data_IF_104475304283
#
_entry.id   IF_104475304283
#
_cell.length_a   1.000
_cell.length_b   1.000
_cell.length_c   1.000
_cell.angle_alpha   90.00
_cell.angle_beta   90.00
_cell.angle_gamma   90.00
#
_symmetry.space_group_name_H-M   'P 1'
#
loop_
_entity.id
_entity.type
_entity.pdbx_description
1 polymer ?
#
# COMPACT_ATOMS: atom_id res chain seq x y z
N UNK A 1 11.60 -11.68 33.89
CA UNK A 1 10.43 -12.60 33.52
C UNK A 1 10.85 -12.71 31.96
N UNK A 2 11.20 -13.86 31.61
CA UNK A 2 11.07 -14.27 30.30
C UNK A 2 9.72 -13.90 29.14
N UNK A 3 9.88 -13.33 28.02
CA UNK A 3 8.89 -13.15 27.28
C UNK A 3 8.33 -14.08 27.13
N UNK A 4 7.10 -14.66 26.71
CA UNK A 4 6.49 -16.27 26.49
C UNK A 4 4.88 -16.05 25.72
N UNK A 5 4.75 -16.92 24.68
CA UNK A 5 3.31 -16.77 25.07
C UNK A 5 2.14 -17.03 25.64
N UNK A 6 1.13 -17.01 26.51
CA UNK A 6 0.05 -16.01 25.53
C UNK A 6 0.24 -14.84 25.42
N UNK A 7 1.43 -13.94 26.52
CA UNK A 7 1.55 -13.09 26.43
C UNK A 7 2.16 -11.85 25.65
N UNK A 8 3.82 -12.18 25.38
CA UNK A 8 4.48 -11.35 24.04
C UNK A 8 4.60 -9.76 24.64
N UNK A 9 4.36 -10.03 26.52
CA UNK A 9 4.08 -8.44 26.60
C UNK A 9 5.67 -7.79 26.14
N UNK A 10 6.69 -8.26 26.30
CA UNK A 10 8.01 -7.71 25.74
C UNK A 10 8.21 -7.59 24.53
N UNK A 11 7.91 -8.03 23.43
CA UNK A 11 7.66 -8.00 22.24
C UNK A 11 6.66 -7.42 22.01
N UNK A 12 6.09 -6.85 22.33
CA UNK A 12 4.58 -6.20 21.87
C UNK A 12 4.99 -4.54 22.47
N UNK A 13 5.93 -4.39 23.07
CA UNK A 13 6.35 -2.85 23.81
C UNK A 13 7.31 -2.18 22.72
N UNK A 14 8.16 -3.38 22.13
CA UNK A 14 9.05 -2.61 21.38
C UNK A 14 8.58 -2.14 19.66
N UNK A 15 7.25 -2.51 19.95
CA UNK A 15 6.53 -2.05 18.80
C UNK A 15 6.87 -2.40 17.10
N UNK A 16 7.91 -3.38 17.46
CA UNK A 16 8.16 -3.96 15.76
C UNK A 16 6.89 -4.78 15.57
N UNK A 17 7.15 -5.38 14.00
CA UNK A 17 6.00 -5.65 13.29
C UNK A 17 6.95 -7.24 12.11
N UNK A 18 6.46 -8.10 11.70
CA UNK A 18 7.26 -9.11 11.38
C UNK A 18 6.43 -9.50 9.85
N UNK A 19 7.05 -9.71 8.73
CA UNK A 19 6.63 -10.10 7.00
C UNK A 19 6.62 -11.72 7.44
N UNK A 20 7.33 -12.21 8.43
CA UNK A 20 7.12 -14.00 8.47
C UNK A 20 7.10 -14.31 10.08
N UNK A 21 5.93 -14.97 10.91
CA UNK A 21 5.93 -15.18 12.04
C UNK A 21 5.98 -16.81 11.80
N UNK A 22 6.87 -17.68 12.39
CA UNK A 22 7.24 -19.03 12.35
C UNK A 22 6.15 -19.68 13.90
N UNK A 23 5.57 -20.59 14.19
CA UNK A 23 5.25 -21.53 15.07
C UNK A 23 5.40 -22.26 15.19
N UNK A 24 6.52 -23.32 14.95
CA UNK A 24 7.23 -24.34 14.82
C UNK A 24 6.94 -25.21 16.15
N UNK A 25 6.09 -26.00 16.31
CA UNK A 25 6.23 -27.14 17.37
C UNK A 25 5.61 -26.63 18.79
N UNK A 26 4.90 -25.62 19.07
CA UNK A 26 5.21 -24.46 19.94
C UNK A 26 3.37 -24.80 20.25
N UNK A 27 2.54 -25.20 19.10
CA UNK A 27 0.96 -24.76 19.58
C UNK A 27 0.29 -25.81 20.61
N UNK A 28 0.54 -26.86 20.56
CA UNK A 28 0.15 -28.13 21.26
C UNK A 28 0.75 -27.98 22.77
N UNK A 29 1.77 -26.85 23.16
CA UNK A 29 2.04 -26.44 24.49
C UNK A 29 0.96 -25.56 25.34
N UNK A 30 0.41 -24.91 24.48
CA UNK A 30 -0.57 -23.76 24.52
C UNK A 30 -1.85 -24.55 25.25
N UNK A 31 -2.37 -24.60 26.35
CA UNK A 31 -3.61 -24.60 27.28
C UNK A 31 -4.85 -23.78 25.99
N UNK A 32 -5.86 -24.80 25.64
CA UNK A 32 -6.55 -24.54 24.84
C UNK A 32 -7.60 -22.85 25.38
N UNK A 33 -7.59 -22.36 26.54
CA UNK A 33 -8.37 -21.64 26.84
C UNK A 33 -7.23 -19.97 26.71
N UNK A 34 -5.63 -20.52 26.59
CA UNK A 34 -4.74 -19.46 26.06
C UNK A 34 -4.31 -18.95 24.56
N UNK A 35 -5.28 -20.31 23.98
CA UNK A 35 -4.95 -19.91 22.63
C UNK A 35 -5.43 -19.13 21.70
N UNK A 36 -6.73 -18.41 21.64
CA UNK A 36 -7.38 -17.07 21.30
C UNK A 36 -6.95 -16.42 21.71
N UNK A 37 -5.96 -15.91 22.71
CA UNK A 37 -5.06 -14.51 23.63
C UNK A 37 -3.86 -14.58 22.72
N UNK A 38 -3.30 -16.19 22.46
CA UNK A 38 -1.81 -15.89 21.91
C UNK A 38 -1.99 -15.50 20.21
N UNK A 39 -2.95 -16.31 19.86
CA UNK A 39 -3.40 -16.04 18.38
C UNK A 39 -3.28 -14.55 17.90
N UNK A 40 -4.15 -14.10 18.75
CA UNK A 40 -4.18 -12.62 18.56
C UNK A 40 -3.03 -11.60 18.96
N UNK A 41 -2.56 -12.34 19.78
CA UNK A 41 -1.33 -11.34 19.92
C UNK A 41 0.29 -11.51 18.64
N UNK A 42 0.01 -12.59 18.14
CA UNK A 42 0.25 -13.05 17.32
C UNK A 42 0.28 -12.37 15.57
N UNK A 43 -0.85 -12.35 15.42
CA UNK A 43 -1.82 -11.39 14.57
C UNK A 43 -1.76 -10.07 14.79
N UNK A 44 -1.40 -9.12 15.95
CA UNK A 44 -0.94 -8.15 15.87
C UNK A 44 0.19 -7.58 15.98
N UNK A 45 1.38 -8.71 16.17
CA UNK A 45 2.81 -8.60 14.92
C UNK A 45 3.39 -9.04 13.84
N UNK A 46 1.74 -9.15 13.14
CA UNK A 46 2.42 -9.44 11.28
C UNK A 46 1.65 -8.00 10.81
N UNK A 47 3.00 -7.62 10.38
CA UNK A 47 2.81 -6.44 8.80
C UNK A 47 1.27 -7.44 7.91
N UNK A 48 0.29 -6.30 7.46
CA UNK A 48 -0.32 -6.23 6.42
C UNK A 48 0.64 -7.17 5.24
N UNK A 49 0.06 -7.98 4.63
CA UNK A 49 0.53 -9.16 3.67
C UNK A 49 1.09 -10.27 4.38
N UNK A 50 1.74 -9.75 5.88
CA UNK A 50 2.33 -10.74 6.33
C UNK A 50 1.87 -12.33 6.79
N UNK A 51 3.01 -13.08 6.80
CA UNK A 51 2.66 -14.36 7.01
C UNK A 51 2.90 -15.22 7.99
N UNK A 52 2.11 -15.87 8.73
CA UNK A 52 1.79 -17.20 9.85
C UNK A 52 2.05 -18.71 9.67
N UNK A 53 3.25 -19.26 9.66
CA UNK A 53 3.62 -20.51 9.44
C UNK A 53 3.54 -21.59 10.91
N UNK A 54 2.19 -22.08 11.18
CA UNK A 54 2.14 -23.04 12.28
C UNK A 54 2.33 -24.38 11.78
N UNK A 55 2.76 -25.30 13.01
CA UNK A 55 3.27 -26.87 12.63
C UNK A 55 2.63 -27.35 13.89
N UNK A 56 1.55 -27.96 13.71
CA UNK A 56 0.49 -28.77 14.61
C UNK A 56 1.52 -30.09 14.82
N UNK A 57 1.20 -30.58 15.70
CA UNK A 57 1.77 -32.06 16.10
C UNK A 57 0.53 -32.72 16.89
N UNK A 58 0.42 -33.97 15.96
CA UNK A 58 -0.71 -34.95 16.47
C UNK A 58 -0.19 -36.34 17.11
N UNK A 59 -0.92 -37.00 17.51
CA UNK A 59 -0.47 -37.95 17.95
C UNK A 59 -0.02 -37.91 20.24
N UNK A 60 0.20 -38.83 20.71
CA UNK A 60 0.07 -39.05 22.19
C UNK A 60 0.60 -37.54 22.58
N UNK A 61 0.54 -37.39 24.06
CA UNK A 61 1.50 -36.64 24.54
C UNK A 61 2.73 -37.27 25.21
N UNK A 62 3.75 -36.37 25.19
CA UNK A 62 4.97 -37.08 25.61
C UNK A 62 4.50 -36.94 27.00
N UNK A 63 5.44 -38.24 27.65
CA UNK A 63 5.12 -38.23 29.28
C UNK A 63 6.00 -36.52 30.05
N UNK A 64 5.46 -35.83 30.48
CA UNK A 64 5.79 -35.05 31.42
C UNK A 64 5.79 -33.89 30.24
N UNK A 65 5.57 -33.64 29.46
CA UNK A 65 5.08 -32.26 28.34
C UNK A 65 3.96 -32.28 28.46
N UNK A 66 3.39 -31.50 28.85
CA UNK A 66 2.23 -30.10 28.66
C UNK A 66 1.65 -30.26 27.49
N UNK A 67 1.45 -31.02 26.84
CA UNK A 67 0.56 -31.16 25.39
C UNK A 67 -0.99 -31.28 25.64
N UNK A 68 -1.38 -30.53 24.83
CA UNK A 68 -2.66 -30.44 24.50
C UNK A 68 -3.27 -30.71 23.30
N UNK A 69 -4.72 -31.25 23.01
CA UNK A 69 -5.07 -32.10 21.37
C UNK A 69 -4.67 -30.20 20.72
N UNK A 70 -4.54 -30.61 19.80
CA UNK A 70 -4.70 -29.53 18.50
C UNK A 70 -5.41 -29.91 17.14
N UNK A 71 -6.16 -29.22 16.21
CA UNK A 71 -6.73 -29.58 15.03
C UNK A 71 -6.35 -27.89 13.92
N UNK A 72 -6.62 -28.56 13.30
CA UNK A 72 -6.37 -27.11 11.99
C UNK A 72 -8.11 -26.50 11.73
N UNK A 73 -9.05 -27.29 12.20
CA UNK A 73 -10.49 -26.41 12.18
C UNK A 73 -10.08 -25.22 13.68
N UNK A 74 -9.17 -25.49 14.48
CA UNK A 74 -9.61 -24.79 15.35
C UNK A 74 -8.37 -23.58 15.16
N UNK A 75 -7.79 -23.53 14.04
CA UNK A 75 -6.04 -22.81 13.53
C UNK A 75 -7.34 -21.74 12.25
N UNK A 76 -8.10 -22.72 12.07
CA UNK A 76 -8.66 -22.28 10.71
C UNK A 76 -10.31 -20.88 11.24
N UNK A 77 -10.66 -21.37 12.31
CA UNK A 77 -11.39 -20.32 13.35
C UNK A 77 -10.90 -19.28 13.61
N UNK A 78 -9.51 -19.69 14.12
CA UNK A 78 -8.91 -18.02 14.97
C UNK A 78 -8.58 -17.37 13.54
N UNK A 79 -8.28 -18.06 12.30
CA UNK A 79 -7.81 -17.29 11.23
C UNK A 79 -8.86 -16.74 10.91
N UNK A 80 -10.07 -16.84 10.84
CA UNK A 80 -11.14 -16.36 10.04
C UNK A 80 -11.50 -15.18 11.34
N UNK A 81 -12.03 -15.32 12.33
CA UNK A 81 -11.80 -14.30 13.67
C UNK A 81 -11.16 -13.40 13.65
N UNK A 82 -10.10 -13.30 12.75
CA UNK A 82 -8.93 -12.20 12.95
C UNK A 82 -8.67 -11.89 11.29
N UNK A 83 -9.54 -12.18 10.51
CA UNK A 83 -9.18 -11.72 8.54
C UNK A 83 -8.25 -12.41 8.39
N UNK A 84 -7.30 -13.92 8.27
CA UNK A 84 -6.27 -14.05 8.19
C UNK A 84 -7.05 -15.05 6.78
N UNK A 85 -6.73 -15.57 5.90
CA UNK A 85 -6.58 -16.44 4.53
C UNK A 85 -5.59 -17.49 4.75
N UNK A 86 -5.95 -19.06 4.58
CA UNK A 86 -5.68 -20.35 4.96
C UNK A 86 -4.88 -20.44 3.50
N UNK A 87 -3.48 -20.20 3.09
CA UNK A 87 -2.57 -20.11 1.79
C UNK A 87 -2.08 -20.93 1.42
N UNK A 88 -1.68 -21.99 2.71
CA UNK A 88 -1.21 -23.26 2.42
C UNK A 88 -1.62 -24.33 3.27
N UNK A 89 -1.63 -25.40 2.91
CA UNK A 89 -1.62 -26.42 4.12
C UNK A 89 -0.77 -27.37 3.85
N UNK A 90 -0.36 -28.56 4.71
CA UNK A 90 0.64 -29.97 4.35
C UNK A 90 0.88 -30.65 5.72
N UNK A 91 0.47 -31.86 4.92
CA UNK A 91 0.42 -33.35 6.36
C UNK A 91 1.87 -33.62 5.96
N UNK A 92 2.55 -34.12 7.09
CA UNK A 92 3.88 -35.12 6.75
C UNK A 92 3.84 -35.80 8.15
N UNK A 93 4.15 -37.25 7.79
CA UNK A 93 5.23 -38.00 8.56
C UNK A 93 5.45 -37.22 9.90
N UNK A 94 5.91 -37.93 11.09
CA UNK A 94 7.24 -37.68 12.22
C UNK A 94 8.40 -37.73 11.52
N UNK A 95 8.99 -36.69 11.38
CA UNK A 95 10.48 -37.24 10.71
C UNK A 95 11.44 -37.87 11.39
N UNK A 96 11.23 -38.36 12.74
CA UNK A 96 11.63 -39.38 13.77
C UNK A 96 11.26 -40.47 13.58
N UNK A 97 10.38 -40.95 12.36
CA UNK A 97 9.96 -42.13 12.39
C UNK A 97 8.51 -43.00 13.43
N UNK A 98 8.41 -42.19 14.11
CA UNK A 98 7.09 -42.46 15.28
C UNK A 98 6.03 -42.73 14.85
N UNK A 99 5.45 -43.61 14.49
CA UNK A 99 3.74 -44.28 13.64
C UNK A 99 2.38 -43.45 14.37
N UNK A 100 2.84 -42.95 15.17
CA UNK A 100 2.08 -42.64 16.20
C UNK A 100 1.72 -40.86 16.52
N UNK A 101 2.68 -40.21 15.74
CA UNK A 101 2.77 -38.91 15.46
C UNK A 101 2.82 -39.04 14.15
N UNK A 102 1.95 -37.36 13.86
CA UNK A 102 2.06 -36.58 12.44
C UNK A 102 1.73 -35.65 12.86
N UNK A 103 1.65 -34.86 11.69
CA UNK A 103 2.27 -33.52 11.42
C UNK A 103 1.44 -32.73 10.81
N UNK A 104 0.98 -31.61 10.82
CA UNK A 104 0.17 -30.71 9.61
C UNK A 104 0.91 -29.43 9.82
N UNK A 105 1.43 -28.98 8.82
CA UNK A 105 1.66 -27.20 8.46
C UNK A 105 0.53 -26.73 8.13
N UNK A 106 0.30 -25.30 8.79
CA UNK A 106 -0.33 -24.50 7.84
C UNK A 106 0.30 -23.00 7.80
N UNK A 107 -0.20 -22.39 6.32
CA UNK A 107 0.10 -21.15 6.22
C UNK A 107 -0.86 -19.98 6.01
N UNK A 108 -0.74 -18.92 7.22
CA UNK A 108 -1.65 -18.31 6.48
C UNK A 108 -1.00 -16.41 6.79
N UNK A 109 -1.78 -16.22 5.47
CA UNK A 109 -1.78 -14.98 5.23
C UNK A 109 -2.32 -13.57 5.76
N UNK A 110 -2.02 -12.73 6.59
CA UNK A 110 -2.98 -11.31 7.05
C UNK A 110 -3.10 -10.84 5.04
N UNK A 111 -4.59 -10.65 5.04
CA UNK A 111 -4.21 -9.43 3.69
C UNK A 111 -3.87 -8.62 4.35
N UNK A 112 -3.14 -7.67 2.70
CA UNK A 112 -3.06 -5.87 2.61
C UNK A 112 -3.85 -5.25 2.42
N UNK A 113 -4.33 -5.40 3.49
CA UNK A 113 -5.58 -3.62 3.21
C UNK A 113 -5.80 -2.73 2.96
N UNK A 114 -4.27 -2.63 3.23
CA UNK A 114 -3.49 -0.91 2.75
C UNK A 114 -3.37 -0.64 4.19
N UNK A 115 -4.02 -1.01 5.06
CA UNK A 115 -3.48 -0.33 6.59
C UNK A 115 -1.97 -0.12 6.65
N UNK A 116 -0.99 -0.66 6.11
CA UNK A 116 0.15 -0.54 5.90
C UNK A 116 0.62 0.90 5.55
N UNK A 117 0.16 1.40 4.41
CA UNK A 117 0.17 3.16 3.89
C UNK A 117 0.04 3.97 4.79
N UNK A 118 -0.83 3.89 5.85
CA UNK A 118 -1.50 4.79 7.24
C UNK A 118 -0.18 5.62 7.89
N UNK A 119 0.69 5.16 8.17
CA UNK A 119 1.41 5.34 9.10
C UNK A 119 2.30 6.42 7.79
N UNK A 120 3.02 5.90 6.71
CA UNK A 120 2.83 6.96 5.88
C UNK A 120 2.37 7.91 4.60
N UNK A 121 1.08 7.72 5.17
CA UNK A 121 0.51 8.75 4.34
C UNK A 121 0.32 9.63 5.70
N UNK A 122 0.13 9.66 7.04
CA UNK A 122 0.73 10.69 8.12
C UNK A 122 1.94 11.14 7.98
N UNK A 123 3.01 10.63 8.07
CA UNK A 123 4.19 11.38 7.84
C UNK A 123 4.08 11.94 6.58
N UNK A 124 3.55 11.67 5.25
CA UNK A 124 2.93 12.85 4.43
C UNK A 124 2.80 13.79 4.71
N UNK A 125 1.48 13.45 4.98
CA UNK A 125 0.41 14.22 5.50
C UNK A 125 1.08 16.09 6.53
N UNK A 126 1.49 15.11 7.67
CA UNK A 126 1.95 15.78 9.03
C UNK A 126 3.37 16.06 8.14
N UNK A 127 4.09 16.24 7.52
CA UNK A 127 5.39 17.08 7.28
C UNK A 127 5.47 17.68 6.00
N UNK A 128 3.79 18.17 5.59
CA UNK A 128 3.71 18.87 4.99
C UNK A 128 4.40 20.68 5.18
N UNK A 129 5.77 20.71 4.77
CA UNK A 129 6.66 21.98 5.16
C UNK A 129 6.28 23.46 4.40
N UNK A 130 5.29 23.01 3.17
CA UNK A 130 5.35 23.92 2.04
C UNK A 130 4.20 24.01 2.11
N UNK A 131 3.18 25.54 1.91
CA UNK A 131 1.91 25.73 2.61
C UNK A 131 1.12 25.29 1.04
N UNK A 132 1.95 25.13 -0.17
CA UNK A 132 0.91 24.86 -1.19
C UNK A 132 0.60 23.35 -1.31
N UNK A 133 -0.55 22.96 -1.26
CA UNK A 133 -1.61 22.37 -1.27
C UNK A 133 -1.27 20.91 -2.71
N UNK A 134 -0.14 21.15 -2.95
CA UNK A 134 0.31 20.01 -4.12
C UNK A 134 0.44 18.51 -3.56
N UNK A 135 0.51 18.18 -2.31
CA UNK A 135 0.91 16.94 -1.78
C UNK A 135 -0.48 15.98 -2.11
N UNK A 136 -1.58 16.75 -1.46
CA UNK A 136 -2.91 16.32 -1.27
C UNK A 136 -3.65 16.50 -3.16
N UNK A 137 -3.10 17.23 -3.81
CA UNK A 137 -3.31 17.23 -5.12
C UNK A 137 -2.86 15.74 -5.43
N UNK A 138 -1.65 15.39 -5.53
CA UNK A 138 -0.85 14.20 -6.09
C UNK A 138 -1.81 13.45 -6.02
N UNK A 139 -2.00 12.73 -4.20
CA UNK A 139 -2.54 11.88 -3.82
C UNK A 139 -4.08 11.73 -4.49
N UNK A 140 -4.71 12.95 -4.25
CA UNK A 140 -5.95 12.79 -4.76
C UNK A 140 -5.87 12.30 -6.17
N UNK A 141 -5.02 12.92 -7.39
CA UNK A 141 -5.28 12.38 -8.58
C UNK A 141 -4.85 11.26 -8.41
N UNK A 142 -3.55 10.76 -7.66
CA UNK A 142 -3.35 9.06 -7.44
C UNK A 142 -4.58 7.91 -7.24
N UNK A 143 -5.34 7.79 -6.51
CA UNK A 143 -6.70 7.88 -6.20
C UNK A 143 -7.71 8.01 -7.15
N UNK A 144 -7.63 8.93 -7.81
CA UNK A 144 -8.57 8.58 -9.13
C UNK A 144 -8.27 7.83 -10.13
N UNK A 145 -6.79 7.88 -10.30
CA UNK A 145 -6.08 6.71 -11.42
C UNK A 145 -6.72 5.88 -10.78
N UNK A 146 -6.31 4.91 -9.24
CA UNK A 146 -6.55 4.08 -9.20
C UNK A 146 -8.01 3.31 -9.35
N UNK A 147 -9.29 4.26 -9.04
CA UNK A 147 -10.25 4.17 -9.26
C UNK A 147 -10.78 3.87 -10.83
N UNK A 148 -10.51 4.50 -11.78
CA UNK A 148 -10.46 4.55 -13.29
C UNK A 148 -9.67 4.36 -13.83
N UNK A 149 -8.68 4.06 -13.39
CA UNK A 149 -7.76 3.67 -14.86
C UNK A 149 -6.50 2.51 -14.40
N UNK A 150 -6.91 1.61 -13.19
CA UNK A 150 -5.96 0.73 -13.10
C UNK A 150 -5.55 -0.45 -13.87
N UNK A 151 -6.30 -0.54 -15.25
CA UNK A 151 -5.85 -0.59 -16.13
C UNK A 151 -4.51 -0.30 -16.71
N UNK A 152 -4.16 0.44 -16.55
CA UNK A 152 -3.14 1.47 -17.12
C UNK A 152 -1.76 1.44 -15.90
N UNK A 153 -1.67 0.61 -14.58
CA UNK A 153 -0.37 0.13 -14.33
C UNK A 153 0.02 -0.77 -14.31
N UNK A 154 1.44 -0.83 -14.66
CA UNK A 154 2.31 -2.12 -15.14
C UNK A 154 2.96 -2.52 -13.84
N UNK A 155 3.13 -4.06 -13.75
CA UNK A 155 4.00 -4.03 -12.16
C UNK A 155 5.41 -3.85 -11.85
N UNK A 156 5.89 -3.84 -10.92
CA UNK A 156 7.24 -3.52 -10.80
C UNK A 156 7.61 -4.10 -9.81
N UNK A 157 8.60 -5.16 -10.03
CA UNK A 157 8.23 -6.59 -9.29
C UNK A 157 7.18 -6.95 -8.09
N UNK A 158 7.44 -6.91 -7.13
CA UNK A 158 6.35 -7.81 -6.58
C UNK A 158 5.28 -7.33 -5.22
N UNK A 159 5.67 -5.80 -5.20
CA UNK A 159 5.18 -4.74 -4.37
C UNK A 159 4.64 -3.14 -4.75
N UNK A 160 5.31 -3.19 -5.99
CA UNK A 160 5.08 -1.81 -6.87
C UNK A 160 4.43 -1.97 -8.06
N UNK A 161 3.71 -0.58 -8.75
CA UNK A 161 3.39 -0.39 -9.79
C UNK A 161 3.85 0.83 -10.42
N UNK A 162 3.90 0.87 -11.31
CA UNK A 162 4.42 1.85 -12.48
C UNK A 162 3.27 2.65 -13.27
N UNK A 163 2.92 3.80 -12.73
CA UNK A 163 1.84 4.77 -13.35
C UNK A 163 2.39 5.50 -14.84
N UNK A 164 1.83 5.43 -15.89
CA UNK A 164 1.91 6.74 -16.31
C UNK A 164 2.05 8.01 -16.30
N UNK A 165 3.12 8.90 -15.90
CA UNK A 165 3.04 10.16 -15.58
C UNK A 165 1.84 11.22 -16.22
N UNK A 166 2.01 10.98 -17.37
CA UNK A 166 0.54 11.69 -18.22
C UNK A 166 -1.19 11.35 -17.52
N UNK A 167 -1.30 10.16 -17.59
CA UNK A 167 -2.28 10.00 -16.51
C UNK A 167 -2.83 10.78 -15.51
N UNK A 168 -1.44 10.61 -14.43
CA UNK A 168 -1.64 11.81 -13.18
C UNK A 168 -1.69 13.09 -13.61
N UNK A 169 -1.26 13.20 -14.44
CA UNK A 169 -0.71 14.97 -15.08
C UNK A 169 -2.65 15.11 -15.60
N UNK A 170 -3.34 14.32 -16.42
CA UNK A 170 -4.19 14.58 -16.42
C UNK A 170 -5.99 14.37 -15.32
N UNK A 171 -5.52 13.46 -14.45
CA UNK A 171 -5.97 13.33 -13.22
C UNK A 171 -5.96 15.16 -12.16
N UNK A 172 -4.80 15.31 -12.49
CA UNK A 172 -4.46 16.97 -11.86
C UNK A 172 -5.23 17.75 -12.92
N UNK A 173 -5.38 18.04 -13.86
CA UNK A 173 -5.74 19.02 -14.86
C UNK A 173 -7.48 18.98 -14.36
N UNK A 174 -8.00 17.90 -14.35
CA UNK A 174 -9.20 17.72 -13.87
C UNK A 174 -9.66 17.95 -12.80
N UNK A 175 -8.42 18.07 -11.62
CA UNK A 175 -8.78 18.53 -10.06
C UNK A 175 -8.87 20.30 -9.92
N UNK A 176 -8.07 20.68 -10.95
CA UNK A 176 -7.97 22.37 -10.39
C UNK A 176 -8.46 22.79 -11.00
N UNK A 177 -8.44 22.56 -12.71
CA UNK A 177 -9.55 23.21 -13.59
C UNK A 177 -10.81 23.93 -13.12
N UNK A 178 -11.69 22.82 -12.80
CA UNK A 178 -12.96 23.70 -12.56
C UNK A 178 -12.70 24.75 -10.82
N UNK A 179 -11.83 24.41 -10.18
CA UNK A 179 -11.73 25.19 -8.98
C UNK A 179 -11.18 26.42 -8.95
N UNK A 180 -9.91 26.12 -9.87
CA UNK A 180 -9.89 28.15 -10.89
C UNK A 180 -10.36 28.43 -10.97
N UNK A 181 -11.37 27.64 -12.38
CA UNK A 181 -12.27 28.83 -12.97
C UNK A 181 -13.47 28.81 -12.08
N UNK A 182 -14.04 28.51 -10.80
CA UNK A 182 -14.39 28.63 -9.74
C UNK A 182 -14.24 30.26 -8.91
N UNK A 183 -12.82 30.91 -9.39
CA UNK A 183 -11.98 31.65 -8.45
C UNK A 183 -11.69 30.97 -6.68
N UNK A 184 -11.96 29.44 -6.62
CA UNK A 184 -11.52 28.92 -5.39
C UNK A 184 -9.37 29.00 -5.22
N UNK A 185 -9.61 29.39 -4.16
CA UNK A 185 -8.26 29.64 -4.12
C UNK A 185 -7.43 28.35 -3.12
N UNK A 186 -6.50 27.98 -4.07
CA UNK A 186 -5.89 27.14 -4.13
C UNK A 186 -4.28 26.78 -3.33
N UNK A 187 -3.52 28.15 -2.40
CA UNK A 187 -3.23 28.52 -1.62
C UNK A 187 -3.45 29.84 -0.55
N UNK A 188 -2.92 30.01 0.52
CA UNK A 188 -3.20 31.48 0.62
C UNK A 188 -3.00 32.65 -0.17
N UNK A 189 -3.83 33.21 -0.28
CA UNK A 189 -3.69 34.80 -1.23
C UNK A 189 -3.81 34.74 -2.59
N UNK A 190 -3.82 33.44 -3.28
CA UNK A 190 -4.12 32.39 -4.78
C UNK A 190 -5.56 33.21 -4.95
N UNK A 191 -5.85 33.66 -6.24
CA UNK A 191 -7.33 33.41 -6.55
C UNK A 191 -7.17 33.19 -8.25
N UNK A 192 -7.79 32.30 -9.02
CA UNK A 192 -7.42 32.16 -10.39
C UNK A 192 -5.98 31.50 -10.53
N UNK A 193 -5.07 31.06 -11.47
CA UNK A 193 -4.01 31.07 -12.18
C UNK A 193 -2.28 30.86 -11.87
N UNK A 194 -3.02 32.59 -11.30
CA UNK A 194 -1.67 32.95 -11.34
C UNK A 194 -0.54 32.62 -9.64
N UNK A 195 0.29 32.33 -10.19
CA UNK A 195 0.92 31.65 -9.02
C UNK A 195 1.13 30.36 -8.44
N UNK A 196 0.16 29.45 -9.83
CA UNK A 196 0.25 27.93 -9.75
C UNK A 196 1.25 27.81 -10.49
N UNK A 197 1.87 26.52 -10.35
CA UNK A 197 3.14 26.07 -10.91
C UNK A 197 2.79 25.71 -12.43
N UNK A 198 1.57 25.10 -12.16
CA UNK A 198 1.24 24.23 -13.25
C UNK A 198 0.67 25.17 -14.17
N UNK A 199 -0.34 26.25 -14.06
CA UNK A 199 -1.00 26.97 -14.61
C UNK A 199 -0.22 27.80 -16.07
N UNK A 200 0.84 27.37 -16.79
CA UNK A 200 1.54 28.04 -17.71
C UNK A 200 0.00 28.54 -19.17
N UNK A 201 0.75 28.39 -20.32
CA UNK A 201 -0.02 28.93 -21.24
C UNK A 201 -0.91 27.40 -21.93
N UNK A 202 -0.76 26.50 -21.43
CA UNK A 202 -1.83 24.96 -22.02
C UNK A 202 -2.51 24.95 -20.91
N UNK A 203 -2.28 25.42 -19.59
CA UNK A 203 -3.63 25.33 -18.51
C UNK A 203 -4.23 26.75 -18.44
N UNK A 204 -3.87 27.92 -19.44
CA UNK A 204 -4.95 29.06 -19.68
C UNK A 204 -5.44 28.56 -20.42
N UNK A 205 -5.21 28.05 -21.63
CA UNK A 205 -5.69 28.13 -23.06
C UNK A 205 -7.41 26.43 -22.65
N UNK A 206 -6.98 25.60 -21.63
CA UNK A 206 -8.03 25.25 -21.16
C UNK A 206 -9.15 25.93 -20.00
N UNK A 207 -8.73 26.51 -19.59
CA UNK A 207 -9.67 27.87 -18.82
C UNK A 207 -9.90 28.85 -19.83
N UNK A 208 -9.96 29.03 -20.67
CA UNK A 208 -10.51 29.79 -21.48
C UNK A 208 -11.31 29.09 -22.83
N UNK A 209 -11.74 27.25 -22.25
CA UNK A 209 -12.54 27.27 -22.86
C UNK A 209 -11.81 26.11 -24.57
N UNK A 210 -10.50 25.73 -24.33
CA UNK A 210 -10.15 25.02 -25.77
C UNK A 210 -10.32 23.89 -25.83
N UNK A 211 -10.77 23.35 -24.15
CA UNK A 211 -11.80 22.01 -24.19
C UNK A 211 -12.90 21.85 -22.98
N UNK A 212 -13.78 21.15 -23.18
CA UNK A 212 -14.60 20.91 -21.93
C UNK A 212 -14.02 19.94 -21.39
N UNK A 213 -14.98 19.76 -19.77
CA UNK A 213 -14.34 18.88 -18.78
C UNK A 213 -14.86 17.30 -19.77
N UNK A 214 -15.62 17.04 -20.18
CA UNK A 214 -15.87 15.57 -20.77
C UNK A 214 -15.02 15.61 -21.85
N UNK A 215 -13.86 16.05 -22.31
CA UNK A 215 -12.54 16.28 -22.97
C UNK A 215 -11.57 15.38 -22.35
N UNK A 216 -11.89 16.01 -21.11
CA UNK A 216 -10.45 15.47 -20.23
C UNK A 216 -10.50 14.07 -19.83
N UNK A 217 -10.44 13.18 -20.38
CA UNK A 217 -10.67 12.09 -20.03
C UNK A 217 -9.63 10.89 -20.94
N UNK A 218 -9.13 9.85 -20.35
CA UNK A 218 -8.95 8.49 -21.25
C UNK A 218 -9.59 8.66 -22.33
N UNK A 219 -8.62 8.18 -23.67
CA UNK A 219 -9.79 7.37 -24.47
C UNK A 219 -10.08 8.92 -25.70
N UNK A 220 -10.23 9.89 -25.40
CA UNK A 220 -10.57 11.16 -25.95
C UNK A 220 -9.83 11.09 -27.03
N UNK A 221 -10.34 11.68 -28.21
CA UNK A 221 -9.49 12.12 -29.95
C UNK A 221 -9.32 13.59 -30.08
N UNK A 222 -8.67 14.30 -29.70
CA UNK A 222 -8.43 15.82 -29.97
C UNK A 222 -7.40 16.03 -31.28
N UNK A 223 -7.93 17.18 -32.05
CA UNK A 223 -7.11 17.63 -33.09
C UNK A 223 -6.88 19.24 -33.19
N UNK A 224 -6.06 19.56 -33.95
CA UNK A 224 -6.11 21.02 -33.61
C UNK A 224 -5.36 21.91 -32.12
N UNK A 225 -5.59 22.72 -32.59
CA UNK A 225 -5.33 24.01 -31.26
C UNK A 225 -5.93 23.28 -29.86
N UNK A 226 -7.17 22.82 -29.94
CA UNK A 226 -7.83 21.45 -28.43
C UNK A 226 -6.18 20.45 -28.31
N UNK A 227 -5.93 19.75 -28.99
CA UNK A 227 -5.23 18.96 -28.70
C UNK A 227 -3.85 19.74 -28.52
N UNK A 228 -3.08 20.85 -28.73
CA UNK A 228 -1.91 21.34 -28.54
C UNK A 228 -2.43 21.56 -27.27
N UNK A 229 -2.97 22.61 -26.61
CA UNK A 229 -3.82 23.20 -25.71
C UNK A 229 -3.72 21.95 -24.69
N UNK A 230 -4.34 20.86 -24.56
CA UNK A 230 -3.94 19.60 -24.30
C UNK A 230 -2.79 19.13 -23.65
N UNK A 231 -1.98 18.80 -24.96
CA UNK A 231 -0.68 18.47 -24.86
C UNK A 231 0.39 19.49 -24.22
N UNK A 232 0.11 20.81 -24.22
CA UNK A 232 1.30 21.71 -23.28
C UNK A 232 0.46 21.85 -21.84
N UNK A 233 -0.64 21.73 -21.85
CA UNK A 233 -1.29 21.60 -20.58
C UNK A 233 -0.78 20.36 -19.47
N UNK A 234 -0.57 19.52 -20.17
CA UNK A 234 -0.40 18.34 -19.50
C UNK A 234 1.79 17.89 -19.39
N UNK A 235 1.99 18.61 -19.82
CA UNK A 235 3.56 19.05 -19.89
C UNK A 235 4.20 19.46 -18.82
N UNK A 236 2.86 21.00 -18.68
CA UNK A 236 3.32 21.99 -17.34
C UNK A 236 2.87 21.43 -16.23
N UNK A 237 1.94 19.96 -16.50
CA UNK A 237 1.61 19.12 -15.07
C UNK A 237 2.77 18.00 -14.61
N UNK A 238 2.77 18.01 -15.58
CA UNK A 238 3.82 16.79 -15.10
C UNK A 238 5.20 17.18 -14.90
N UNK A 239 5.32 18.32 -15.36
CA UNK A 239 6.77 19.05 -15.19
C UNK A 239 6.92 19.61 -13.53
N UNK A 240 5.66 20.25 -13.16
CA UNK A 240 5.14 20.34 -12.24
C UNK A 240 5.32 19.30 -10.90
N UNK A 241 4.35 18.13 -11.21
CA UNK A 241 4.58 16.91 -10.99
C UNK A 241 5.42 16.32 -10.07
N UNK A 242 6.26 16.61 -11.38
CA UNK A 242 7.90 16.09 -10.90
C UNK A 242 8.87 16.34 -10.19
N UNK A 243 9.13 17.99 -10.55
CA UNK A 243 9.97 18.67 -9.52
C UNK A 243 9.37 19.23 -8.10
N UNK A 244 7.60 19.34 -7.96
CA UNK A 244 7.17 19.57 -7.01
C UNK A 244 5.91 18.10 -7.07
N UNK A 245 5.28 18.36 -5.94
CA UNK A 245 5.27 17.43 -4.92
C UNK A 245 6.17 16.36 -4.88
N UNK A 246 5.85 15.65 -5.77
CA UNK A 246 7.17 14.16 -5.72
C UNK A 246 7.97 14.26 -5.18
N UNK A 247 8.98 14.83 -5.91
CA UNK A 247 10.28 15.14 -5.50
C UNK A 247 10.31 15.48 -3.93
N UNK A 248 9.48 16.01 -3.05
CA UNK A 248 9.35 16.73 -1.75
C UNK A 248 8.43 15.48 -0.70
N UNK A 249 7.87 14.37 -1.20
CA UNK A 249 7.06 13.66 -0.80
C UNK A 249 8.40 11.93 -0.52
N UNK A 250 9.16 12.37 0.48
CA UNK A 250 10.37 11.62 0.75
C UNK A 250 10.08 10.47 2.25
N UNK A 251 10.55 9.55 2.51
CA UNK A 251 10.53 8.46 3.30
C UNK A 251 11.11 9.41 4.67
N UNK A 252 11.09 8.67 5.71
CA UNK A 252 11.45 9.02 7.06
C UNK A 252 13.34 9.42 7.01
N UNK A 253 13.66 7.99 6.66
CA UNK A 253 14.80 7.66 6.06
C UNK A 253 15.92 9.09 4.92
N UNK A 254 14.69 9.38 4.23
CA UNK A 254 14.86 9.94 3.04
C UNK A 254 14.28 9.23 2.00
N UNK A 255 14.94 9.78 0.65
CA UNK A 255 14.83 8.69 -0.80
C UNK A 255 12.95 9.50 -1.25
N UNK A 256 12.55 9.44 -2.82
CA UNK A 256 11.20 9.63 -2.67
C UNK A 256 10.94 8.94 -2.78
N UNK A 257 9.17 8.55 -2.14
CA UNK A 257 8.01 7.91 -2.42
C UNK A 257 7.42 7.68 -3.72
N UNK A 258 7.71 8.37 -4.61
CA UNK A 258 6.97 8.50 -5.52
C UNK A 258 7.94 8.91 -6.38
N UNK A 259 9.00 8.59 -6.73
CA UNK A 259 9.79 8.21 -7.99
C UNK A 259 9.44 8.76 -9.51
N UNK A 260 9.79 9.84 -9.90
CA UNK A 260 8.87 10.49 -11.13
C UNK A 260 10.36 10.57 -12.26
N UNK A 261 9.97 9.80 -12.89
CA UNK A 261 10.68 9.95 -14.81
C UNK A 261 10.25 10.60 -15.95
N UNK A 262 10.64 11.73 -16.44
CA UNK A 262 10.02 12.75 -17.02
C UNK A 262 10.97 12.22 -18.42
N UNK A 263 9.97 11.44 -19.63
CA UNK A 263 10.98 11.16 -20.95
C UNK A 263 10.09 10.11 -21.76
N UNK A 264 10.06 9.58 -23.13
CA UNK A 264 9.41 8.79 -23.55
C UNK A 264 9.93 7.64 -23.00
N UNK A 265 9.36 6.75 -22.55
CA UNK A 265 9.41 5.38 -22.47
C UNK A 265 10.19 5.38 -23.69
N UNK A 266 11.58 4.36 -22.80
CA UNK A 266 12.42 3.71 -23.77
C UNK A 266 13.80 4.05 -23.82
N UNK A 267 14.20 4.87 -22.74
CA UNK A 267 15.64 5.68 -22.45
C UNK A 267 16.10 4.02 -21.52
N UNK A 268 16.95 3.48 -21.39
CA UNK A 268 17.16 2.59 -20.35
C UNK A 268 16.74 2.60 -18.92
N UNK A 269 15.90 2.10 -18.17
CA UNK A 269 16.01 1.45 -17.01
C UNK A 269 17.03 0.76 -16.54
N UNK A 270 18.14 1.96 -16.05
CA UNK A 270 19.18 0.81 -15.13
C UNK A 270 18.73 1.21 -13.78
N UNK A 271 18.67 0.02 -13.10
CA UNK A 271 18.47 -0.55 -11.58
C UNK A 271 20.30 0.29 -10.89
N UNK A 272 19.91 1.15 -10.10
CA UNK A 272 21.03 1.24 -9.15
C UNK A 272 21.38 -0.53 -8.14
#
# INVERSE_FOLDING_TARGET
>A
MADALPELGGLLRTGLSFEVILVSAVWQHLHPSHRPRAFRKLVSLLKPGGLQALTLRHGPAEPGRGMHPVSLGEIEGLARDHGLAVIRRADALDSLGRPEVSWTSVALRLPDDGTGALPLLRHVILNDQKQSSYKLGLLRALCRAADGAAGLAQPAGDAEVVLPLGLIALHWLRLYLPLVRAGLPQGPGNQGPDGLGFAGPGFRALLAGAVTAADLRIGSRLSGAAAQALHLALKEATKTIAVMPATYMTYPNGGPILPVERGRPGAAWAPC
#
